data_IF_680711278517
#
_entry.id   IF_680711278517
#
_cell.length_a   1.000
_cell.length_b   1.000
_cell.length_c   1.000
_cell.angle_alpha   90.00
_cell.angle_beta   90.00
_cell.angle_gamma   90.00
#
_symmetry.space_group_name_H-M   'P 1'
#
loop_
_entity.id
_entity.type
_entity.pdbx_description
1 polymer ?
#
# COMPACT_ATOMS: atom_id res chain seq x y z
N UNK A 1 3.40 -8.56 -10.90
CA UNK A 1 3.87 -9.88 -11.14
C UNK A 1 2.44 -11.01 -10.31
N UNK A 2 2.67 -12.31 -10.61
CA UNK A 2 1.79 -13.09 -9.67
C UNK A 2 2.46 -13.76 -8.78
N UNK A 3 1.75 -13.90 -7.48
CA UNK A 3 2.35 -15.18 -6.58
C UNK A 3 1.15 -16.14 -5.92
N UNK A 4 0.98 -17.32 -6.12
CA UNK A 4 0.20 -18.06 -5.55
C UNK A 4 -1.38 -17.42 -5.46
N UNK A 5 -1.59 -17.02 -7.33
CA UNK A 5 -3.00 -16.72 -8.05
C UNK A 5 -3.23 -15.27 -7.72
N UNK A 6 -2.36 -14.37 -6.90
CA UNK A 6 -2.84 -13.38 -6.85
C UNK A 6 -2.03 -12.65 -7.93
N UNK A 7 -2.40 -11.26 -8.89
CA UNK A 7 -1.36 -10.13 -9.33
C UNK A 7 -1.49 -9.42 -8.36
N UNK A 8 0.20 -9.21 -8.20
CA UNK A 8 0.75 -7.96 -7.35
C UNK A 8 0.90 -7.27 -8.20
N UNK A 9 1.29 -6.14 -7.90
CA UNK A 9 1.36 -4.71 -8.48
C UNK A 9 2.41 -3.79 -7.47
N UNK A 10 3.71 -3.95 -7.48
CA UNK A 10 4.74 -3.71 -6.41
C UNK A 10 5.06 -2.27 -6.74
N UNK A 11 5.28 -1.10 -5.89
CA UNK A 11 4.95 0.15 -6.17
C UNK A 11 6.51 0.75 -5.04
N UNK A 12 6.46 1.60 -5.05
CA UNK A 12 7.96 2.42 -4.35
C UNK A 12 7.38 3.74 -3.61
N UNK A 13 7.02 3.42 -2.44
CA UNK A 13 7.23 5.05 -1.69
C UNK A 13 6.42 6.05 -2.78
N UNK A 14 7.10 7.11 -3.05
CA UNK A 14 6.50 8.34 -3.98
C UNK A 14 5.44 8.12 -5.05
N UNK A 15 5.57 7.00 -5.67
CA UNK A 15 4.53 5.93 -6.57
C UNK A 15 3.12 6.11 -6.12
N UNK A 16 2.95 6.11 -4.53
CA UNK A 16 1.91 6.32 -4.07
C UNK A 16 1.02 7.56 -4.52
N UNK A 17 1.90 8.90 -4.92
CA UNK A 17 1.48 9.97 -5.00
C UNK A 17 0.30 10.08 -6.65
N UNK A 18 1.33 9.36 -7.10
CA UNK A 18 0.36 9.40 -8.67
C UNK A 18 -0.85 8.42 -9.12
N UNK A 19 -2.22 8.29 -9.12
CA UNK A 19 -3.11 7.66 -9.45
C UNK A 19 -3.19 6.90 -10.38
N UNK A 20 -2.62 8.09 -11.41
CA UNK A 20 -2.98 7.69 -12.73
C UNK A 20 -1.87 6.34 -13.01
N UNK A 21 -0.95 5.96 -12.87
CA UNK A 21 0.22 5.18 -13.08
C UNK A 21 -0.46 3.41 -12.37
N UNK A 22 -0.80 3.97 -11.52
CA UNK A 22 -2.03 2.88 -10.68
C UNK A 22 -2.96 2.65 -10.78
N UNK A 23 -3.58 3.21 -11.95
CA UNK A 23 -5.46 2.79 -12.13
C UNK A 23 -5.39 1.34 -12.66
N UNK A 24 -6.50 0.93 -12.11
CA UNK A 24 -6.27 -0.67 -11.82
C UNK A 24 -7.73 -0.80 -13.39
N UNK A 25 -7.30 -1.40 -14.42
CA UNK A 25 -7.86 -1.70 -15.81
C UNK A 25 -8.35 -2.73 -15.63
N UNK A 26 -9.70 -2.90 -16.12
CA UNK A 26 -10.01 -4.16 -16.80
C UNK A 26 -9.08 -5.09 -17.56
N UNK A 27 -9.14 -6.02 -18.09
CA UNK A 27 -7.99 -6.91 -19.04
C UNK A 27 -8.92 -7.48 -19.63
N UNK A 28 -9.17 -7.11 -20.94
CA UNK A 28 -10.31 -7.67 -21.94
C UNK A 28 -9.67 -9.28 -22.34
N UNK A 29 -8.35 -10.04 -21.83
CA UNK A 29 -8.25 -10.96 -22.31
C UNK A 29 -8.85 -11.65 -20.98
N UNK A 30 -8.82 -11.78 -19.62
CA UNK A 30 -9.67 -12.18 -18.37
C UNK A 30 -11.03 -11.32 -18.39
N UNK A 31 -12.30 -12.21 -18.47
CA UNK A 31 -13.68 -11.69 -18.30
C UNK A 31 -13.59 -11.56 -16.73
N UNK A 32 -13.77 -10.13 -16.24
CA UNK A 32 -14.02 -9.71 -14.62
C UNK A 32 -12.68 -9.52 -13.73
N UNK A 33 -11.45 -9.99 -14.92
CA UNK A 33 -10.15 -9.68 -14.39
C UNK A 33 -9.96 -8.32 -14.27
N UNK A 34 -8.52 -7.60 -13.57
CA UNK A 34 -8.00 -6.35 -13.02
C UNK A 34 -6.91 -6.77 -13.48
N UNK A 35 -6.45 -5.76 -13.58
CA UNK A 35 -4.48 -5.65 -14.03
C UNK A 35 -4.04 -6.31 -12.73
N UNK A 36 -4.58 -5.88 -12.00
CA UNK A 36 -4.04 -6.46 -10.32
C UNK A 36 -5.09 -6.55 -9.42
N UNK A 37 -4.99 -7.04 -8.08
CA UNK A 37 -5.52 -7.78 -6.87
C UNK A 37 -5.21 -6.94 -6.30
N UNK A 38 -3.75 -7.10 -5.53
CA UNK A 38 -3.42 -5.98 -4.92
C UNK A 38 -2.28 -5.38 -4.94
N UNK A 39 -2.28 -3.99 -4.84
CA UNK A 39 -1.07 -3.29 -4.70
C UNK A 39 -0.05 -2.61 -3.62
N UNK A 40 1.02 -3.66 -3.86
CA UNK A 40 2.31 -3.52 -2.82
C UNK A 40 3.40 -2.74 -2.36
N UNK A 41 3.22 -1.29 -1.99
CA UNK A 41 4.06 -0.02 -1.28
C UNK A 41 5.33 -0.48 -0.39
N UNK A 42 6.18 -0.02 -0.67
CA UNK A 42 7.15 -0.39 0.32
C UNK A 42 8.00 1.61 0.16
N UNK A 43 8.15 1.55 1.62
CA UNK A 43 8.71 2.84 1.55
C UNK A 43 9.54 3.34 2.72
N UNK A 44 10.04 4.45 2.63
CA UNK A 44 10.99 5.22 3.86
C UNK A 44 9.55 6.56 3.68
N UNK A 45 8.84 6.60 4.58
CA UNK A 45 7.54 7.65 4.08
C UNK A 45 7.80 8.70 5.70
N UNK A 46 7.98 9.76 5.78
CA UNK A 46 8.45 10.23 6.88
C UNK A 46 7.56 10.68 7.66
N UNK A 47 7.34 10.80 9.19
CA UNK A 47 6.71 10.91 10.29
C UNK A 47 5.83 12.14 9.70
N UNK A 48 6.58 13.12 9.52
CA UNK A 48 6.13 14.15 9.55
C UNK A 48 4.82 14.67 8.03
N UNK A 49 4.71 13.44 7.11
CA UNK A 49 3.86 13.08 5.90
C UNK A 49 3.03 11.84 6.48
N UNK A 50 2.91 12.29 7.73
CA UNK A 50 2.35 10.42 7.66
C UNK A 50 0.75 10.14 7.47
N UNK A 51 -0.21 11.56 7.94
CA UNK A 51 -1.38 11.67 7.45
C UNK A 51 -1.46 11.22 5.61
N UNK A 52 -0.62 11.56 5.00
CA UNK A 52 -0.87 11.77 3.19
C UNK A 52 -0.72 10.26 3.08
N UNK A 53 0.33 9.77 3.84
CA UNK A 53 0.64 7.76 3.49
C UNK A 53 -0.54 7.32 4.31
N UNK A 54 -1.40 7.53 5.04
CA UNK A 54 -2.43 6.73 5.39
C UNK A 54 -3.52 7.08 4.76
N UNK A 55 -3.88 7.95 4.55
CA UNK A 55 -5.10 8.53 3.62
C UNK A 55 -4.95 7.96 2.33
N UNK A 56 -3.47 8.01 1.70
CA UNK A 56 -3.72 7.83 -0.03
C UNK A 56 -3.48 6.23 0.22
N UNK A 57 -2.93 5.67 0.66
CA UNK A 57 -3.19 3.72 0.79
C UNK A 57 -4.98 3.96 0.71
N UNK A 58 -5.73 4.07 1.51
CA UNK A 58 -7.24 4.08 2.03
C UNK A 58 -7.72 4.62 0.03
N UNK A 59 -7.10 5.47 -0.39
CA UNK A 59 -7.81 6.21 -1.28
C UNK A 59 -7.38 5.24 -2.93
N UNK A 60 -5.92 4.83 -2.61
CA UNK A 60 -5.57 3.78 -3.64
C UNK A 60 -6.47 2.20 -3.49
N UNK A 61 -7.18 1.58 -2.85
CA UNK A 61 -7.42 0.64 -2.30
C UNK A 61 -9.04 1.20 -2.93
N UNK A 62 -9.78 2.25 -2.29
CA UNK A 62 -10.90 2.18 -3.19
C UNK A 62 -11.10 2.67 -4.25
N UNK A 63 -10.53 3.44 -4.98
CA UNK A 63 -10.55 3.54 -5.93
C UNK A 63 -10.11 2.72 -7.45
N UNK A 64 -9.38 1.83 -6.74
CA UNK A 64 -8.59 0.85 -7.63
C UNK A 64 -9.32 -1.01 -7.47
N UNK A 65 -10.42 -0.92 -6.26
CA UNK A 65 -11.36 -1.79 -6.03
C UNK A 65 -10.10 -3.12 -5.54
N UNK A 66 -9.02 -2.82 -4.92
CA UNK A 66 -8.08 -3.74 -4.88
C UNK A 66 -7.33 -3.81 -3.63
N UNK A 67 -6.77 -4.73 -3.09
CA UNK A 67 -6.16 -4.55 -1.82
C UNK A 67 -5.09 -3.70 -1.57
N UNK A 68 -4.62 -3.58 -0.49
CA UNK A 68 -3.64 -2.19 -0.33
C UNK A 68 -2.43 -2.25 0.77
N UNK A 69 -1.38 -2.83 0.26
CA UNK A 69 -0.29 -3.33 1.25
C UNK A 69 0.82 -1.96 1.21
N UNK A 70 0.94 -1.16 2.23
CA UNK A 70 2.13 -0.29 2.91
C UNK A 70 2.84 -1.28 4.06
N UNK A 71 4.11 -1.14 3.60
CA UNK A 71 5.20 -1.33 4.12
C UNK A 71 6.12 -0.11 4.33
N UNK A 72 6.18 0.47 5.58
CA UNK A 72 7.12 2.04 6.00
C UNK A 72 8.13 1.70 6.70
N UNK A 73 8.96 2.00 6.69
CA UNK A 73 10.07 1.94 7.68
C UNK A 73 9.49 2.58 9.10
N UNK A 74 10.36 2.43 10.67
CA UNK A 74 10.04 2.52 11.54
C UNK A 74 11.29 3.37 12.07
N UNK A 75 11.68 3.81 13.19
CA UNK A 75 12.89 4.43 13.57
C UNK A 75 13.04 5.80 13.01
N UNK A 76 14.55 6.04 13.68
CA UNK A 76 15.32 7.80 13.11
C UNK A 76 16.49 7.55 11.55
N UNK A 77 16.38 7.79 10.91
CA UNK A 77 17.55 7.65 9.91
C UNK A 77 18.63 8.50 10.27
N UNK A 78 19.89 8.50 9.56
CA UNK A 78 21.26 8.97 10.04
C UNK A 78 21.07 10.61 9.87
N UNK A 79 19.97 11.23 9.03
CA UNK A 79 19.82 12.42 8.95
C UNK A 79 19.04 12.82 10.20
N UNK A 80 18.47 12.21 11.09
CA UNK A 80 17.60 12.74 12.32
C UNK A 80 16.07 12.88 11.64
N UNK A 81 15.92 12.31 11.02
CA UNK A 81 14.26 12.63 10.38
C UNK A 81 13.62 11.16 11.21
N UNK A 82 12.75 11.32 11.42
CA UNK A 82 11.42 10.37 12.18
C UNK A 82 10.94 9.93 11.14
N UNK A 83 10.09 8.32 11.37
CA UNK A 83 9.10 7.47 10.56
C UNK A 83 8.59 6.92 11.63
N UNK A 84 7.10 7.02 11.29
CA UNK A 84 6.10 6.78 12.18
C UNK A 84 5.58 5.21 11.61
N UNK A 85 6.13 4.57 10.64
CA UNK A 85 5.53 3.42 10.77
C UNK A 85 4.24 3.39 10.06
N UNK A 86 3.10 3.31 10.55
CA UNK A 86 2.01 3.56 9.99
C UNK A 86 1.58 2.38 9.08
N UNK A 87 2.26 1.26 9.22
CA UNK A 87 2.10 0.12 7.84
C UNK A 87 0.70 -0.56 7.88
N UNK A 88 0.02 -0.84 6.86
CA UNK A 88 -1.32 -1.17 7.06
C UNK A 88 -1.64 -2.50 6.16
N UNK A 89 -2.76 -3.10 6.25
CA UNK A 89 -3.25 -3.55 4.93
C UNK A 89 -4.60 -3.09 5.46
N UNK A 90 -4.83 -2.76 3.78
CA UNK A 90 -6.40 -2.29 3.56
C UNK A 90 -7.25 -3.31 2.22
N UNK A 91 -8.45 -3.07 2.62
CA UNK A 91 -9.28 -3.83 1.80
C UNK A 91 -9.93 -3.22 0.33
N UNK A 92 -10.19 -3.54 -0.21
CA UNK A 92 -11.13 -3.04 -1.51
C UNK A 92 -12.07 -1.62 -1.10
N UNK A 93 -13.10 -2.18 0.37
CA UNK A 93 -13.65 -1.02 0.70
C UNK A 93 -13.39 0.68 1.55
N UNK A 94 -11.64 0.25 1.02
CA UNK A 94 -10.99 1.28 2.42
C UNK A 94 -10.86 0.91 3.44
N UNK A 95 -11.16 -0.32 4.11
CA UNK A 95 -11.27 -0.57 5.82
C UNK A 95 -9.74 -1.42 5.98
N UNK A 96 -9.34 -0.75 7.04
CA UNK A 96 -7.80 -1.57 7.54
C UNK A 96 -8.53 -2.90 7.81
N UNK A 97 -7.85 -4.31 7.84
CA UNK A 97 -7.06 -5.00 8.39
C UNK A 97 -6.40 -5.41 9.17
N UNK A 98 -5.48 -4.53 9.27
CA UNK A 98 -4.45 -4.46 10.31
C UNK A 98 -3.99 -2.84 9.84
N UNK A 99 -3.61 -2.51 10.83
CA UNK A 99 -2.63 -0.88 11.22
C UNK A 99 -1.89 -1.01 12.30
N UNK A 100 -0.68 -0.87 11.82
CA UNK A 100 0.64 -0.84 12.69
C UNK A 100 1.27 0.32 12.95
N UNK A 101 1.83 0.52 14.28
CA UNK A 101 2.27 2.18 14.58
C UNK A 101 3.62 1.82 14.13
N UNK A 102 4.58 2.47 15.31
CA UNK A 102 5.96 3.12 15.10
C UNK A 102 6.84 1.65 15.46
N UNK A 103 6.28 0.74 15.99
CA UNK A 103 7.23 -0.63 16.39
C UNK A 103 7.63 -1.30 15.30
N UNK A 104 8.78 -1.91 15.39
CA UNK A 104 9.38 -2.99 14.29
C UNK A 104 9.04 -4.15 15.11
N UNK A 105 7.91 -4.73 13.62
CA UNK A 105 7.40 -5.97 13.91
C UNK A 105 6.84 -6.75 12.71
N UNK A 106 6.40 -7.84 12.87
CA UNK A 106 6.07 -8.46 11.12
C UNK A 106 4.48 -9.49 11.98
N UNK A 107 3.60 -9.40 10.82
CA UNK A 107 2.28 -9.09 11.09
C UNK A 107 1.77 -10.02 9.73
N UNK A 108 0.98 -11.37 9.82
CA UNK A 108 0.15 -12.04 9.13
C UNK A 108 -1.15 -11.79 9.12
N UNK A 109 -1.90 -11.76 7.74
CA UNK A 109 -3.36 -11.04 7.72
C UNK A 109 -3.82 -12.27 7.38
N UNK A 110 -5.03 -12.91 7.42
CA UNK A 110 -5.57 -14.47 6.74
C UNK A 110 -6.93 -13.94 6.23
#
# INVERSE_FOLDING_TARGET
MKLKGWRILPQVCYDLRFPVWLRNRRLASAPGGMDYDLALFVANWPAARRQPWRTLLRARAIENLSYVVGVNRVGVDGNEIPYAGDSAVIDPVGEPLVELGAQEQVVTVT
#
